data_IF_628268592427
#
_entry.id   IF_628268592427
#
_cell.length_a   1.000
_cell.length_b   1.000
_cell.length_c   1.000
_cell.angle_alpha   90.00
_cell.angle_beta   90.00
_cell.angle_gamma   90.00
#
_symmetry.space_group_name_H-M   'P 1'
#
loop_
_entity.id
_entity.type
_entity.pdbx_description
1 polymer ?
#
# COMPACT_ATOMS: atom_id res chain seq x y z
N UNK A 1 36.18 -1.70 -13.92
CA UNK A 1 34.91 -1.16 -13.49
C UNK A 1 33.63 -1.92 -14.19
N UNK A 2 33.52 -3.18 -14.06
CA UNK A 2 32.84 -3.71 -14.63
C UNK A 2 32.10 -4.57 -13.31
N UNK A 3 32.01 -4.43 -12.03
CA UNK A 3 31.87 -5.23 -10.90
C UNK A 3 30.86 -4.84 -10.50
N UNK A 4 30.33 -3.33 -10.52
CA UNK A 4 29.46 -2.72 -9.34
C UNK A 4 28.14 -2.32 -10.34
N UNK A 5 27.89 -2.50 -11.76
CA UNK A 5 26.34 -2.86 -11.91
C UNK A 5 25.87 -4.37 -12.00
N UNK A 6 25.84 -4.98 -11.34
CA UNK A 6 25.54 -6.59 -11.07
C UNK A 6 25.19 -6.75 -9.72
N UNK A 7 25.54 -6.29 -8.67
CA UNK A 7 25.11 -5.72 -7.73
C UNK A 7 23.67 -4.74 -7.24
N UNK A 8 23.29 -4.35 -8.39
CA UNK A 8 22.03 -3.32 -8.06
C UNK A 8 21.12 -4.22 -8.77
N UNK A 9 21.50 -5.68 -9.68
CA UNK A 9 20.57 -6.09 -9.41
C UNK A 9 20.11 -7.33 -8.99
N UNK A 10 20.73 -7.38 -7.69
CA UNK A 10 20.30 -8.56 -7.23
C UNK A 10 19.91 -7.75 -5.82
N UNK A 11 19.94 -6.56 -5.64
CA UNK A 11 19.10 -5.81 -4.65
C UNK A 11 17.71 -5.22 -4.64
N UNK A 12 16.88 -5.95 -5.70
CA UNK A 12 15.71 -5.93 -6.20
C UNK A 12 14.86 -6.52 -5.43
N UNK A 13 15.19 -7.79 -4.80
CA UNK A 13 14.38 -9.09 -5.41
C UNK A 13 14.16 -10.17 -3.62
N UNK A 14 14.62 -9.17 -2.91
CA UNK A 14 14.07 -9.80 -1.27
C UNK A 14 12.95 -9.59 -0.78
N UNK A 15 12.22 -9.06 -1.42
CA UNK A 15 10.78 -8.82 -1.01
C UNK A 15 10.25 -9.95 -1.01
N UNK A 16 9.12 -10.69 -0.07
CA UNK A 16 7.99 -11.70 -0.29
C UNK A 16 7.74 -11.47 -1.73
N UNK A 17 7.20 -12.53 -2.39
CA UNK A 17 7.14 -12.51 -3.73
C UNK A 17 5.70 -11.66 -4.34
N UNK A 18 6.02 -10.68 -4.66
CA UNK A 18 5.31 -9.64 -5.51
C UNK A 18 4.86 -10.54 -6.82
N UNK A 19 3.64 -10.15 -7.36
CA UNK A 19 3.35 -10.58 -8.50
C UNK A 19 3.24 -9.32 -9.67
N UNK A 20 3.38 -9.70 -10.62
CA UNK A 20 2.89 -8.37 -11.87
C UNK A 20 1.96 -9.62 -12.62
N UNK A 21 0.56 -8.93 -12.79
CA UNK A 21 -0.87 -9.11 -13.08
C UNK A 21 -0.28 -8.15 -14.56
N UNK A 22 -0.82 -9.37 -15.33
CA UNK A 22 -1.10 -8.42 -16.89
C UNK A 22 -2.65 -8.74 -17.60
N UNK A 23 -3.23 -7.73 -17.60
CA UNK A 23 -4.94 -7.50 -18.24
C UNK A 23 -4.46 -7.23 -19.82
N UNK A 24 -4.38 -7.76 -20.83
CA UNK A 24 -4.25 -7.58 -22.36
C UNK A 24 -5.06 -8.75 -22.86
N UNK A 25 -5.66 -8.28 -23.91
CA UNK A 25 -6.88 -9.38 -24.89
C UNK A 25 -5.80 -9.95 -25.85
N UNK A 26 -4.85 -9.64 -25.85
CA UNK A 26 -4.16 -10.11 -27.43
C UNK A 26 -2.75 -10.95 -26.44
N UNK A 27 -3.09 -12.10 -27.09
CA UNK A 27 -2.45 -13.26 -26.32
C UNK A 27 -0.73 -13.44 -26.92
N UNK A 28 -0.20 -12.48 -27.47
CA UNK A 28 1.02 -12.29 -28.09
C UNK A 28 1.54 -11.73 -27.52
N UNK A 29 1.07 -10.50 -26.88
CA UNK A 29 1.28 -9.46 -25.86
C UNK A 29 1.19 -9.72 -24.99
N UNK A 30 0.11 -10.52 -24.14
CA UNK A 30 0.45 -11.44 -22.93
C UNK A 30 1.67 -12.54 -23.20
N UNK A 31 2.16 -13.01 -23.83
CA UNK A 31 2.99 -14.26 -23.83
C UNK A 31 4.48 -13.38 -24.21
N UNK A 32 4.59 -12.19 -24.69
CA UNK A 32 5.90 -11.66 -24.48
C UNK A 32 6.18 -10.89 -23.55
N UNK A 33 5.05 -10.02 -22.87
CA UNK A 33 5.09 -9.27 -21.24
C UNK A 33 5.74 -10.62 -20.95
N UNK A 34 4.72 -12.06 -20.54
CA UNK A 34 5.54 -12.59 -19.17
C UNK A 34 6.74 -13.13 -19.44
N UNK A 35 7.32 -13.39 -21.01
CA UNK A 35 8.68 -14.22 -21.24
C UNK A 35 9.88 -12.78 -20.70
N UNK A 36 9.05 -11.21 -20.95
CA UNK A 36 10.05 -10.68 -20.61
C UNK A 36 10.67 -10.23 -19.17
N UNK A 37 8.96 -10.39 -18.27
CA UNK A 37 9.21 -10.38 -16.46
C UNK A 37 9.57 -11.59 -15.95
N UNK A 38 9.52 -12.37 -16.65
CA UNK A 38 10.04 -13.98 -16.02
C UNK A 38 11.67 -13.50 -16.17
N UNK A 39 12.34 -13.56 -17.15
CA UNK A 39 13.42 -13.41 -17.64
C UNK A 39 14.14 -12.26 -16.33
N UNK A 40 13.41 -11.21 -15.86
CA UNK A 40 13.59 -10.36 -15.36
C UNK A 40 13.65 -10.97 -13.30
N UNK A 41 13.04 -12.29 -13.41
CA UNK A 41 12.79 -12.81 -11.86
C UNK A 41 11.86 -12.43 -11.00
N UNK A 42 10.36 -11.67 -12.01
CA UNK A 42 9.66 -11.69 -11.85
C UNK A 42 8.83 -12.52 -11.63
N UNK A 43 7.71 -12.81 -10.87
CA UNK A 43 6.73 -13.56 -10.74
C UNK A 43 5.26 -12.89 -11.75
N UNK A 44 4.94 -13.78 -12.61
CA UNK A 44 3.38 -13.22 -13.52
C UNK A 44 2.51 -14.18 -13.61
N UNK A 45 1.33 -13.25 -13.59
CA UNK A 45 -0.03 -13.56 -13.95
C UNK A 45 -0.54 -12.62 -15.11
N UNK A 46 -1.18 -13.70 -16.03
CA UNK A 46 -1.54 -12.90 -17.36
C UNK A 46 -3.24 -13.64 -17.36
N UNK A 47 -4.11 -12.32 -17.97
CA UNK A 47 -5.20 -13.10 -18.16
C UNK A 47 -5.83 -11.92 -19.56
N UNK A 48 -6.99 -12.65 -19.96
CA UNK A 48 -7.67 -12.47 -21.31
C UNK A 48 -8.26 -10.90 -20.83
N UNK A 49 -8.47 -10.50 -19.76
CA UNK A 49 -9.77 -9.79 -19.77
C UNK A 49 -9.65 -9.18 -18.43
N UNK A 50 -10.87 -8.52 -17.89
CA UNK A 50 -10.42 -7.58 -16.64
C UNK A 50 -11.81 -8.47 -15.91
N UNK A 51 -12.50 -9.22 -16.51
CA UNK A 51 -13.43 -10.37 -15.20
C UNK A 51 -12.95 -11.24 -15.18
N UNK A 52 -11.71 -12.11 -15.73
CA UNK A 52 -10.88 -13.61 -15.71
C UNK A 52 -9.97 -12.91 -14.44
N UNK A 53 -9.68 -11.37 -14.44
CA UNK A 53 -8.47 -10.73 -13.09
C UNK A 53 -9.09 -10.58 -12.27
N UNK A 54 -10.51 -9.65 -11.89
CA UNK A 54 -11.32 -9.93 -11.07
C UNK A 54 -11.71 -11.14 -9.82
N UNK A 55 -12.04 -12.23 -11.03
CA UNK A 55 -12.47 -13.11 -10.89
C UNK A 55 -11.20 -14.49 -10.00
N UNK A 56 -10.19 -13.83 -9.82
CA UNK A 56 -8.82 -14.35 -9.81
C UNK A 56 -7.95 -13.74 -8.55
N UNK A 57 -8.04 -12.08 -8.77
CA UNK A 57 -7.34 -11.61 -7.68
C UNK A 57 -8.00 -11.38 -6.57
N UNK A 58 -6.80 -11.54 -5.50
CA UNK A 58 -6.80 -11.55 -4.12
C UNK A 58 -5.67 -10.02 -3.88
N UNK A 59 -6.96 -9.69 -3.06
CA UNK A 59 -6.09 -8.42 -2.61
C UNK A 59 -4.94 -8.22 -1.22
N UNK A 60 -5.41 -9.28 -0.52
CA UNK A 60 -3.78 -10.10 -0.13
C UNK A 60 -2.20 -9.93 -0.58
N UNK A 61 -2.56 -10.47 -2.03
CA UNK A 61 -1.52 -10.62 -2.82
C UNK A 61 -0.81 -9.36 -3.24
N UNK A 62 0.39 -8.79 -2.66
CA UNK A 62 1.14 -8.12 -2.94
C UNK A 62 1.84 -7.67 -4.53
N UNK A 63 2.10 -6.80 -5.23
CA UNK A 63 1.95 -6.44 -6.50
C UNK A 63 1.83 -5.33 -7.24
N UNK A 64 1.95 -5.43 -8.56
CA UNK A 64 1.25 -4.10 -9.53
C UNK A 64 0.83 -5.10 -10.77
N UNK A 65 0.09 -4.17 -10.94
CA UNK A 65 -1.13 -4.60 -12.46
C UNK A 65 -0.73 -3.45 -13.75
N UNK A 66 0.04 -4.65 -14.80
CA UNK A 66 0.08 -3.93 -16.24
C UNK A 66 -1.02 -4.32 -16.76
N UNK A 67 -2.00 -3.13 -17.42
CA UNK A 67 -3.41 -3.20 -17.83
C UNK A 67 -3.16 -2.20 -19.14
N UNK A 68 -3.96 -3.14 -20.12
CA UNK A 68 -4.06 -2.71 -21.14
C UNK A 68 -5.45 -1.70 -21.63
N UNK A 69 -5.30 -0.54 -22.22
CA UNK A 69 -6.90 0.06 -21.73
C UNK A 69 -8.05 -0.64 -22.54
N UNK A 70 -7.54 -1.32 -24.00
CA UNK A 70 -8.49 -1.44 -24.77
C UNK A 70 -8.42 -3.05 -24.65
N UNK A 71 -9.70 -3.70 -24.52
CA UNK A 71 -9.67 -4.78 -23.97
C UNK A 71 -11.31 -5.42 -25.10
N UNK A 72 -10.80 -6.12 -25.36
CA UNK A 72 -12.03 -7.25 -26.38
C UNK A 72 -13.42 -6.94 -25.91
N UNK A 73 -13.40 -6.83 -24.70
CA UNK A 73 -14.77 -7.35 -23.89
C UNK A 73 -14.68 -5.90 -22.81
N UNK A 74 -15.05 -4.59 -22.88
CA UNK A 74 -15.35 -3.95 -21.84
C UNK A 74 -13.55 -3.11 -22.35
N UNK A 75 -13.33 -2.20 -21.00
CA UNK A 75 -12.27 -0.90 -21.03
C UNK A 75 -11.58 -0.99 -19.86
N UNK A 76 -9.97 -1.20 -19.77
CA UNK A 76 -9.40 -1.32 -18.66
C UNK A 76 -9.55 -0.01 -17.96
N UNK A 77 -10.00 0.90 -18.40
CA UNK A 77 -10.27 1.92 -17.39
C UNK A 77 -12.02 1.70 -16.94
N UNK A 78 -12.42 0.71 -17.10
CA UNK A 78 -13.48 0.35 -16.30
C UNK A 78 -13.22 -0.69 -15.46
N UNK A 79 -12.04 -2.06 -15.87
CA UNK A 79 -11.22 -2.30 -14.64
C UNK A 79 -10.84 -1.60 -13.69
N UNK A 80 -10.09 -0.50 -13.81
CA UNK A 80 -9.57 0.09 -13.06
C UNK A 80 -10.51 1.52 -12.15
N UNK A 81 -11.74 1.56 -12.77
CA UNK A 81 -12.64 2.16 -11.55
C UNK A 81 -13.23 1.19 -10.61
N UNK A 82 -13.60 -0.37 -11.63
CA UNK A 82 -13.87 -1.01 -10.12
C UNK A 82 -12.87 -1.43 -8.93
N UNK A 83 -11.69 -1.44 -9.44
CA UNK A 83 -10.22 -1.73 -8.49
C UNK A 83 -10.54 -0.58 -7.04
N UNK A 84 -10.73 0.80 -7.88
CA UNK A 84 -10.89 1.74 -7.12
C UNK A 84 -12.38 1.62 -6.14
N UNK A 85 -13.34 1.21 -6.34
CA UNK A 85 -14.59 1.16 -5.99
C UNK A 85 -14.81 -0.28 -4.90
N UNK A 86 -13.30 -1.29 -4.93
CA UNK A 86 -13.30 -2.44 -4.31
C UNK A 86 -12.18 -1.62 -2.92
N UNK A 87 -11.75 -0.32 -3.86
CA UNK A 87 -10.37 0.06 -2.25
C UNK A 87 -9.34 -0.64 -2.27
N UNK A 88 -9.13 -1.45 -3.95
CA UNK A 88 -7.95 -2.15 -3.48
C UNK A 88 -6.20 -1.21 -3.83
N UNK A 89 -5.35 -1.48 -3.20
CA UNK A 89 -4.41 -0.96 -3.50
C UNK A 89 -3.45 -1.22 -4.29
N UNK A 90 -3.29 -2.34 -5.14
CA UNK A 90 -2.97 -2.94 -6.41
C UNK A 90 -2.25 -1.51 -7.22
N UNK A 91 -1.31 -1.31 -7.41
CA UNK A 91 -0.29 0.00 -8.16
C UNK A 91 -1.03 -0.59 -9.65
N UNK A 92 -1.34 0.16 -10.69
CA UNK A 92 -1.88 -0.11 -11.68
C UNK A 92 -0.81 0.85 -13.08
N UNK A 93 -0.06 0.31 -13.99
CA UNK A 93 0.63 0.96 -14.69
C UNK A 93 -0.46 0.39 -16.06
N UNK A 94 -0.61 1.31 -17.02
CA UNK A 94 -1.30 1.40 -18.08
C UNK A 94 -0.45 1.23 -18.82
N UNK A 95 -0.96 0.15 -20.11
CA UNK A 95 0.16 0.28 -20.98
C UNK A 95 -0.85 -0.01 -22.55
N UNK A 96 -0.60 0.93 -22.97
CA UNK A 96 -1.50 1.14 -24.42
C UNK A 96 -1.38 1.10 -25.61
N UNK A 97 -1.17 0.83 -26.38
CA UNK A 97 -1.01 0.73 -28.18
C UNK A 97 -1.56 2.48 -28.82
N UNK A 98 -2.94 2.81 -28.13
CA UNK A 98 -3.29 4.16 -28.67
C UNK A 98 -3.43 5.07 -27.34
N UNK A 99 -2.34 5.82 -26.87
CA UNK A 99 -2.22 6.23 -26.08
C UNK A 99 -2.72 8.08 -26.44
N UNK A 100 -3.99 8.42 -26.89
CA UNK A 100 -4.33 9.95 -26.98
C UNK A 100 -4.21 10.65 -25.38
N UNK A 101 -3.47 11.70 -25.60
CA UNK A 101 -3.54 12.56 -24.27
C UNK A 101 -4.35 12.66 -23.55
N UNK A 102 -5.82 12.53 -23.78
CA UNK A 102 -7.48 12.28 -23.08
C UNK A 102 -7.41 11.07 -22.36
N UNK A 103 -6.76 9.82 -22.70
CA UNK A 103 -6.97 8.41 -22.61
C UNK A 103 -6.06 8.64 -21.24
N UNK A 104 -4.70 9.11 -21.09
CA UNK A 104 -3.46 9.30 -20.28
C UNK A 104 -3.92 9.75 -19.22
N UNK A 105 -4.07 10.93 -19.25
CA UNK A 105 -4.90 11.94 -18.29
C UNK A 105 -6.34 11.71 -17.47
N UNK A 106 -6.92 11.15 -18.25
CA UNK A 106 -8.38 9.82 -17.92
C UNK A 106 -7.75 8.68 -17.00
N UNK A 107 -6.69 7.64 -17.00
CA UNK A 107 -6.44 6.78 -16.07
C UNK A 107 -5.44 7.11 -14.88
N UNK A 108 -4.61 8.49 -15.49
CA UNK A 108 -3.74 9.68 -14.08
C UNK A 108 -5.00 9.66 -13.08
N UNK A 109 -6.06 11.00 -13.17
CA UNK A 109 -6.96 11.14 -12.58
C UNK A 109 -7.91 10.35 -12.14
N UNK A 110 -7.95 9.15 -12.56
CA UNK A 110 -8.41 7.64 -11.81
C UNK A 110 -8.12 6.85 -10.78
N UNK A 111 -6.48 7.64 -11.13
CA UNK A 111 -5.44 6.57 -9.95
C UNK A 111 -4.70 5.90 -10.46
N UNK A 112 -4.62 5.58 -11.88
CA UNK A 112 -2.96 5.20 -12.33
C UNK A 112 -1.66 5.33 -11.75
N UNK A 113 -0.91 4.22 -11.42
CA UNK A 113 0.12 4.58 -10.69
C UNK A 113 1.09 5.49 -12.20
N UNK A 114 0.87 4.47 -13.35
CA UNK A 114 1.83 5.33 -14.31
C UNK A 114 0.71 4.77 -15.73
N UNK A 115 1.09 5.66 -16.70
CA UNK A 115 1.15 5.69 -17.87
C UNK A 115 2.19 5.20 -18.77
N UNK A 116 1.73 4.04 -20.06
CA UNK A 116 3.32 3.90 -20.78
C UNK A 116 2.53 3.81 -21.98
N UNK A 117 3.50 4.27 -23.50
CA UNK A 117 2.68 3.55 -24.80
C UNK A 117 3.65 2.55 -24.98
N UNK A 118 2.53 1.21 -25.87
CA UNK A 118 3.53 0.62 -26.53
C UNK A 118 3.76 1.08 -28.12
N UNK A 119 4.91 0.57 -28.69
CA UNK A 119 5.85 -0.42 -27.88
C UNK A 119 6.59 0.33 -26.87
N UNK A 120 7.04 0.07 -25.67
CA UNK A 120 7.49 0.31 -24.47
C UNK A 120 8.74 0.07 -24.35
N UNK A 121 10.13 0.44 -24.03
CA UNK A 121 11.28 -0.15 -23.75
C UNK A 121 11.22 -0.63 -22.66
N UNK A 122 11.75 -2.01 -22.92
CA UNK A 122 11.85 -2.88 -21.73
C UNK A 122 12.49 -2.69 -20.28
N UNK A 123 13.77 -1.61 -20.68
CA UNK A 123 14.47 -1.06 -19.14
C UNK A 123 13.43 -0.37 -18.62
N UNK A 124 12.58 0.40 -19.34
CA UNK A 124 11.30 1.67 -18.85
C UNK A 124 10.19 0.90 -18.20
N UNK A 125 9.60 -0.55 -18.41
CA UNK A 125 8.49 -0.92 -18.09
C UNK A 125 9.07 -1.59 -16.81
N UNK A 126 10.04 -2.34 -17.28
CA UNK A 126 11.14 -2.98 -15.62
C UNK A 126 11.02 -1.76 -14.54
N UNK A 127 11.70 -0.70 -14.97
CA UNK A 127 12.03 -0.15 -13.95
C UNK A 127 10.55 0.89 -13.16
N UNK A 128 9.74 1.23 -14.52
CA UNK A 128 7.81 1.64 -13.70
C UNK A 128 7.95 0.41 -13.01
N UNK A 129 7.48 -1.22 -13.07
CA UNK A 129 7.04 -2.02 -12.30
C UNK A 129 7.96 -2.12 -11.24
N UNK A 130 9.31 -2.32 -10.86
CA UNK A 130 9.71 -1.75 -9.56
C UNK A 130 9.09 -0.89 -8.47
N UNK A 131 9.11 0.35 -9.38
CA UNK A 131 8.80 1.53 -8.57
C UNK A 131 7.52 1.47 -7.78
N UNK A 132 6.65 0.57 -8.77
CA UNK A 132 5.19 0.39 -8.61
C UNK A 132 5.25 -0.86 -7.34
N UNK A 133 5.60 -2.06 -7.62
CA UNK A 133 6.14 -2.90 -6.69
C UNK A 133 6.89 -2.15 -4.92
N UNK A 134 7.55 -1.45 -5.40
CA UNK A 134 7.84 -0.83 -3.84
C UNK A 134 6.94 -0.03 -3.42
N UNK A 135 6.04 0.82 -3.95
CA UNK A 135 4.81 1.80 -3.77
C UNK A 135 3.82 0.36 -3.06
N UNK A 136 3.26 -0.14 -3.73
CA UNK A 136 2.69 -1.52 -2.73
C UNK A 136 3.09 -2.24 -1.40
N UNK A 137 4.18 -2.10 -1.76
CA UNK A 137 5.12 -2.88 -0.25
C UNK A 137 4.81 -1.71 0.74
N UNK A 138 5.22 -0.29 0.66
CA UNK A 138 5.19 0.60 1.44
C UNK A 138 3.75 1.15 2.30
N UNK A 139 3.17 0.74 0.76
CA UNK A 139 1.55 0.84 1.37
C UNK A 139 0.80 -0.31 2.34
N UNK A 140 1.41 -1.22 1.74
CA UNK A 140 0.72 -2.54 2.44
C UNK A 140 1.44 -2.15 3.86
N UNK A 141 2.85 -2.35 4.07
CA UNK A 141 3.67 -2.31 5.73
C UNK A 141 2.64 -0.95 6.72
N UNK A 142 2.40 -0.15 5.81
CA UNK A 142 1.64 1.22 6.40
C UNK A 142 0.65 0.82 6.87
N UNK A 143 -0.46 -0.07 6.21
CA UNK A 143 -1.54 -0.50 6.40
C UNK A 143 -1.39 -1.41 7.58
N UNK A 144 -0.43 -2.37 7.57
CA UNK A 144 -0.49 -3.17 8.80
C UNK A 144 -0.05 -2.94 9.89
N UNK A 145 0.68 -1.90 9.89
CA UNK A 145 1.17 -0.94 10.98
C UNK A 145 0.16 -0.42 12.16
N UNK A 146 -0.81 0.23 10.85
CA UNK A 146 -1.96 1.09 11.31
C UNK A 146 -2.71 0.45 12.03
N UNK A 147 -3.03 -1.38 11.41
CA UNK A 147 -3.88 -2.19 12.23
C UNK A 147 -3.28 -2.37 13.31
N UNK A 148 -1.85 -2.72 13.47
CA UNK A 148 -1.28 -3.22 14.36
C UNK A 148 -1.31 -2.16 16.01
N UNK A 149 -1.40 -1.26 15.45
CA UNK A 149 -1.54 0.28 16.28
C UNK A 149 -3.05 0.41 16.86
N UNK A 150 -4.08 -0.08 15.74
CA UNK A 150 -5.15 -0.23 16.42
C UNK A 150 -5.87 -1.31 17.28
N UNK A 151 -5.44 -2.24 17.17
CA UNK A 151 -5.70 -3.77 17.81
C UNK A 151 -5.09 -3.41 19.10
N UNK A 152 -3.74 -2.98 19.30
CA UNK A 152 -3.00 -2.43 20.93
C UNK A 152 -4.04 -1.30 21.07
N UNK A 153 -4.60 -0.02 20.69
CA UNK A 153 -5.27 0.71 21.67
C UNK A 153 -7.15 0.53 22.01
N UNK A 154 -7.05 -1.14 21.43
CA UNK A 154 -8.68 -1.64 21.76
C UNK A 154 -8.11 -2.54 22.99
N UNK A 155 -7.17 -2.95 23.49
CA UNK A 155 -6.77 -3.42 24.48
C UNK A 155 -6.33 -2.98 25.32
N UNK A 156 -6.76 -1.12 25.34
CA UNK A 156 -6.86 -0.80 26.97
C UNK A 156 -7.99 -0.71 27.24
N UNK A 157 -8.32 -0.15 28.36
CA UNK A 157 -9.27 0.01 29.63
C UNK A 157 -10.08 1.33 29.08
N UNK A 158 -10.74 1.81 29.61
CA UNK A 158 -11.59 2.98 29.74
C UNK A 158 -10.77 3.91 30.52
N UNK A 159 -9.92 3.63 31.41
CA UNK A 159 -9.10 4.10 32.08
C UNK A 159 -7.91 4.62 31.97
N UNK A 160 -7.36 3.75 31.23
CA UNK A 160 -6.00 4.09 30.30
C UNK A 160 -6.30 4.63 29.24
N UNK A 161 -7.45 4.59 28.59
CA UNK A 161 -7.86 5.38 27.38
C UNK A 161 -7.95 6.46 27.45
N UNK A 162 -8.73 7.40 28.85
CA UNK A 162 -8.53 8.57 29.25
C UNK A 162 -7.45 8.79 29.61
N UNK A 163 -6.57 8.27 30.45
CA UNK A 163 -5.39 8.59 30.36
C UNK A 163 -4.51 9.17 28.89
N UNK A 164 -5.01 7.96 28.16
CA UNK A 164 -3.96 8.51 26.45
C UNK A 164 -4.60 9.78 25.85
N UNK A 165 -5.40 10.21 26.01
CA UNK A 165 -6.23 11.18 25.55
C UNK A 165 -5.34 12.41 26.16
N UNK A 166 -5.88 12.24 27.44
CA UNK A 166 -4.98 13.72 28.19
C UNK A 166 -3.94 13.78 28.22
N UNK A 167 -2.60 12.17 27.89
CA UNK A 167 -1.26 12.35 27.41
C UNK A 167 -1.18 13.10 26.47
N UNK A 168 -2.18 12.59 25.13
CA UNK A 168 -1.71 13.04 23.73
C UNK A 168 -1.84 15.20 23.85
N UNK A 169 -3.03 15.29 24.62
CA UNK A 169 -3.25 16.11 24.75
C UNK A 169 -2.30 17.37 25.49
N UNK A 170 -0.79 16.63 25.68
CA UNK A 170 -0.26 17.38 26.45
C UNK A 170 -0.34 17.66 27.73
N UNK A 171 -1.09 16.91 28.39
CA UNK A 171 -1.33 17.63 30.02
C UNK A 171 -0.25 16.84 30.80
N UNK A 172 -0.23 17.27 31.95
CA UNK A 172 1.12 16.96 32.40
C UNK A 172 0.14 15.83 34.01
N UNK A 173 1.00 14.90 34.08
CA UNK A 173 0.76 13.75 35.48
C UNK A 173 -0.69 14.68 36.67
N UNK A 174 0.38 15.91 36.81
CA UNK A 174 -0.99 16.33 37.97
C UNK A 174 -1.76 16.92 37.69
N UNK A 175 -2.20 17.58 36.57
CA UNK A 175 -3.29 17.66 35.98
C UNK A 175 -4.40 16.52 35.51
N UNK A 176 -3.50 15.86 34.60
CA UNK A 176 -4.66 13.98 34.72
C UNK A 176 -5.49 14.21 35.86
N UNK A 177 -4.04 13.73 37.31
CA UNK A 177 -4.84 13.56 38.15
C UNK A 177 -6.15 14.39 38.50
N UNK A 178 -6.21 15.52 38.61
CA UNK A 178 -6.74 16.39 38.90
C UNK A 178 -8.44 15.98 37.81
N UNK A 179 -8.04 15.79 36.68
CA UNK A 179 -9.00 16.20 35.62
C UNK A 179 -10.02 14.55 35.94
N UNK A 180 -9.27 13.65 36.52
CA UNK A 180 -9.56 12.17 36.47
C UNK A 180 -10.11 11.83 37.83
N UNK A 181 -9.79 12.90 39.04
CA UNK A 181 -9.91 12.76 40.34
C UNK A 181 -9.59 11.16 41.00
N UNK A 182 -8.30 11.44 41.03
CA UNK A 182 -7.35 10.11 41.34
C UNK A 182 -5.92 10.62 41.63
N UNK A 183 -5.17 10.12 42.58
CA UNK A 183 -3.66 10.16 43.14
C UNK A 183 -2.74 10.54 41.68
N UNK A 184 -1.49 11.49 41.91
CA UNK A 184 -0.53 11.27 40.89
C UNK A 184 -0.13 10.05 40.51
N UNK A 185 0.21 9.13 41.70
CA UNK A 185 0.79 7.57 41.55
C UNK A 185 -0.12 6.94 40.33
N UNK A 186 -1.14 7.00 41.12
CA UNK A 186 -2.34 6.23 39.78
C UNK A 186 -2.35 6.75 38.37
N UNK A 187 -1.57 8.00 38.51
CA UNK A 187 -1.95 8.71 37.14
C UNK A 187 -0.47 7.83 36.35
N UNK A 188 0.63 8.03 37.29
CA UNK A 188 1.88 7.23 36.36
C UNK A 188 2.03 5.60 36.68
N UNK A 189 1.02 5.31 37.03
CA UNK A 189 0.23 3.39 37.03
C UNK A 189 -0.15 3.72 35.43
N UNK A 190 -0.86 3.96 35.21
CA UNK A 190 -1.82 3.96 33.88
C UNK A 190 -0.90 4.67 33.13
N UNK A 191 -0.34 5.68 33.04
CA UNK A 191 0.66 6.12 31.99
C UNK A 191 1.71 4.78 31.77
N UNK A 192 2.04 4.22 32.04
CA UNK A 192 2.74 2.82 32.31
C UNK A 192 2.49 1.96 31.68
N UNK A 193 0.99 1.64 32.07
CA UNK A 193 0.42 0.67 31.76
C UNK A 193 -0.03 1.06 29.72
N UNK A 194 -0.40 1.98 29.61
CA UNK A 194 -0.56 2.44 28.39
C UNK A 194 0.34 2.18 27.47
N UNK A 195 1.88 2.77 27.77
CA UNK A 195 2.65 2.75 26.69
C UNK A 195 3.48 1.14 26.95
N UNK A 196 3.09 0.41 27.98
CA UNK A 196 3.77 -0.86 27.53
C UNK A 196 2.76 -1.60 26.52
N UNK A 197 0.87 -1.40 27.24
CA UNK A 197 0.26 -2.33 25.65
C UNK A 197 -0.04 -1.34 24.67
N UNK A 198 0.65 -0.52 24.43
CA UNK A 198 0.52 0.66 23.34
C UNK A 198 2.51 0.20 22.42
N UNK A 199 3.02 -0.02 23.45
CA UNK A 199 4.31 -1.13 22.68
C UNK A 199 5.27 0.17 22.14
N UNK A 200 4.86 1.00 23.25
CA UNK A 200 5.69 2.50 23.25
C UNK A 200 6.68 2.95 23.88
N UNK A 201 8.12 2.91 24.06
CA UNK A 201 9.35 3.93 24.69
C UNK A 201 8.99 4.68 25.33
N UNK A 202 7.86 5.88 24.69
CA UNK A 202 7.88 7.22 25.27
C UNK A 202 6.68 7.88 24.65
N UNK A 203 6.09 9.01 25.75
CA UNK A 203 4.85 9.53 25.21
C UNK A 203 5.13 10.70 23.81
N UNK A 204 6.20 10.82 23.36
CA UNK A 204 6.33 11.47 22.34
C UNK A 204 5.56 10.26 21.13
N UNK A 205 6.66 9.36 21.09
CA UNK A 205 6.28 8.07 20.48
C UNK A 205 5.07 7.87 20.28
N UNK A 206 3.95 7.97 21.73
CA UNK A 206 3.01 7.26 21.48
C UNK A 206 1.70 8.99 20.64
N UNK A 207 2.40 9.76 20.60
CA UNK A 207 1.25 10.81 20.20
C UNK A 207 1.38 10.57 18.98
N UNK A 208 2.82 10.98 18.25
CA UNK A 208 2.90 10.26 16.92
C UNK A 208 2.22 9.29 15.94
N UNK A 209 2.14 7.55 16.76
CA UNK A 209 1.64 6.57 16.33
C UNK A 209 -0.27 6.91 16.97
N UNK A 210 -0.27 7.38 17.41
CA UNK A 210 -2.31 7.74 17.52
C UNK A 210 -2.73 8.40 16.61
N UNK A 211 -1.73 9.62 16.55
CA UNK A 211 -2.33 11.01 15.51
C UNK A 211 -2.24 10.10 14.13
N UNK A 212 -0.77 9.83 13.70
CA UNK A 212 -1.16 8.74 12.99
C UNK A 212 -1.82 8.14 12.27
N UNK A 213 -2.29 7.53 13.44
CA UNK A 213 -3.78 6.84 13.03
C UNK A 213 -5.03 7.12 12.82
N UNK A 214 -5.16 7.82 13.24
CA UNK A 214 -6.33 9.22 12.89
C UNK A 214 -6.70 9.51 11.86
N UNK A 215 -5.24 9.98 11.45
CA UNK A 215 -5.51 11.03 10.26
C UNK A 215 -5.89 9.96 9.49
N UNK A 216 -6.09 8.67 9.02
CA UNK A 216 -6.35 7.73 8.48
C UNK A 216 -8.11 7.29 8.94
N UNK A 217 -8.19 6.59 10.04
CA UNK A 217 -9.26 6.75 10.46
C UNK A 217 -10.01 7.13 11.79
N UNK A 218 -10.53 8.18 11.73
CA UNK A 218 -11.02 9.34 12.59
C UNK A 218 -11.57 8.63 13.96
N UNK A 219 -12.02 7.52 13.60
CA UNK A 219 -12.73 6.13 14.60
C UNK A 219 -11.80 5.42 15.93
N UNK A 220 -11.08 5.60 15.36
CA UNK A 220 -9.31 5.83 16.50
C UNK A 220 -8.97 6.84 17.10
#
# INVERSE_FOLDING_TARGET
MAAAEDSAAEAFYTAAAATVFVVDDNGGVRKSLRALLESAGLAVETYASGEEFLAAYNPEHPGCLVLDVRLRYGSGLDLQDELRRRKAVLPIIVLTGHGDVQTSVRALKAGAFDFLQKPAPPTVLLKRIGAAIDFDHQARAATTDRAAVSERLAHLTPREREVMELLIAGKPSKEIAAALHVSVRTVEGHRRMVLLKVNVLSAAQLVRIVLGAREADPRV
#
